data_IF_336697191362
#
_entry.id   IF_336697191362
#
_cell.length_a   1.000
_cell.length_b   1.000
_cell.length_c   1.000
_cell.angle_alpha   90.00
_cell.angle_beta   90.00
_cell.angle_gamma   90.00
#
_symmetry.space_group_name_H-M   'P 1'
#
loop_
_entity.id
_entity.type
_entity.pdbx_description
1 polymer ?
#
# COMPACT_ATOMS: atom_id res chain seq x y z
N UNK A 1 -9.02 40.20 23.80
CA UNK A 1 -7.36 38.93 23.17
C UNK A 1 -8.00 37.86 22.05
N UNK A 2 -7.65 38.26 20.80
CA UNK A 2 -8.37 37.63 19.59
C UNK A 2 -7.26 36.12 18.98
N UNK A 3 -7.45 35.45 18.31
CA UNK A 3 -7.87 34.54 17.91
C UNK A 3 -7.34 33.33 18.40
N UNK A 4 -8.62 32.16 18.72
CA UNK A 4 -8.48 30.86 18.84
C UNK A 4 -8.10 30.14 17.14
N UNK A 5 -7.24 30.38 16.75
CA UNK A 5 -7.21 30.15 15.05
C UNK A 5 -6.14 29.07 15.37
N UNK A 6 -6.14 27.50 15.15
CA UNK A 6 -5.47 26.59 14.99
C UNK A 6 -6.42 25.39 15.33
N UNK A 7 -7.97 25.22 14.72
CA UNK A 7 -7.99 23.96 14.45
C UNK A 7 -8.62 23.57 13.02
N UNK A 8 -8.04 22.75 11.82
CA UNK A 8 -8.56 22.66 11.04
C UNK A 8 -7.98 22.48 9.28
N UNK A 9 -6.40 22.64 9.93
CA UNK A 9 -5.42 22.60 8.15
C UNK A 9 -5.69 21.61 7.65
N UNK A 10 -5.86 20.28 7.90
CA UNK A 10 -6.07 19.26 6.98
C UNK A 10 -7.55 19.22 6.25
N UNK A 11 -8.25 19.48 7.45
CA UNK A 11 -9.94 19.37 6.92
C UNK A 11 -10.18 21.04 6.24
N UNK A 12 -8.98 22.10 6.53
CA UNK A 12 -9.25 23.25 5.82
C UNK A 12 -8.36 23.44 4.30
N UNK A 13 -7.25 22.55 3.85
CA UNK A 13 -6.84 22.11 2.74
C UNK A 13 -7.80 22.18 1.61
N UNK A 14 -8.92 21.20 2.14
CA UNK A 14 -10.08 20.56 0.80
C UNK A 14 -11.25 21.26 0.78
N UNK A 15 -11.22 22.25 1.47
CA UNK A 15 -12.55 23.20 1.01
C UNK A 15 -12.28 24.44 0.43
N UNK A 16 -11.13 24.46 -0.17
CA UNK A 16 -11.13 25.79 -0.74
C UNK A 16 -10.16 24.93 -2.47
N UNK A 17 -10.11 23.91 -2.58
CA UNK A 17 -9.71 23.44 -3.92
C UNK A 17 -10.36 23.73 -5.05
N UNK A 18 -10.19 24.43 -6.30
CA UNK A 18 -11.00 24.66 -7.24
C UNK A 18 -11.13 23.20 -7.96
N UNK A 19 -12.22 23.53 -9.48
CA UNK A 19 -12.22 22.20 -9.96
C UNK A 19 -10.49 22.04 -10.97
N UNK A 20 -10.62 20.97 -10.83
CA UNK A 20 -9.01 20.46 -11.76
C UNK A 20 -8.32 20.78 -11.11
N UNK A 21 -7.84 21.19 -9.87
CA UNK A 21 -6.43 21.10 -9.06
C UNK A 21 -5.96 19.79 -8.35
N UNK A 22 -4.80 19.55 -8.99
CA UNK A 22 -4.00 18.63 -8.40
C UNK A 22 -3.08 18.83 -7.67
N UNK A 23 -2.68 17.51 -7.12
CA UNK A 23 -1.35 18.00 -6.25
C UNK A 23 0.01 17.88 -7.11
N UNK A 24 1.24 18.10 -7.02
CA UNK A 24 2.15 18.17 -7.73
C UNK A 24 2.81 16.87 -6.99
N UNK A 25 3.52 16.08 -8.08
CA UNK A 25 4.27 14.94 -8.20
C UNK A 25 5.54 15.14 -6.83
N UNK A 26 5.99 15.63 -6.75
CA UNK A 26 6.97 15.95 -5.38
C UNK A 26 6.44 15.87 -4.04
N UNK A 27 4.96 15.81 -4.06
CA UNK A 27 4.32 16.12 -2.51
C UNK A 27 4.63 14.48 -1.99
N UNK A 28 5.04 14.25 -1.09
CA UNK A 28 5.00 12.90 -0.21
C UNK A 28 3.76 11.92 -0.22
N UNK A 29 2.76 12.87 -0.42
CA UNK A 29 1.62 11.85 -0.81
C UNK A 29 1.49 11.20 -2.12
N UNK A 30 1.97 11.83 -2.73
CA UNK A 30 2.39 10.99 -4.13
C UNK A 30 3.61 10.54 -4.22
N UNK A 31 5.11 10.40 -4.08
CA UNK A 31 6.15 9.85 -4.35
C UNK A 31 6.26 8.88 -3.30
N UNK A 32 5.95 8.61 -2.15
CA UNK A 32 6.29 7.57 -1.44
C UNK A 32 5.99 6.39 -1.61
N UNK A 33 4.57 6.87 -2.58
CA UNK A 33 4.14 5.50 -3.51
C UNK A 33 5.28 4.01 -4.02
N UNK A 34 5.85 4.84 -4.30
CA UNK A 34 7.57 4.07 -4.92
C UNK A 34 8.13 2.90 -4.17
N UNK A 35 7.41 3.08 -3.08
CA UNK A 35 7.39 2.14 -1.91
C UNK A 35 6.46 0.86 -1.98
N UNK A 36 5.97 0.78 -3.15
CA UNK A 36 5.17 -0.33 -3.49
C UNK A 36 5.88 -1.14 -4.64
N UNK A 37 6.48 -0.62 -5.41
CA UNK A 37 7.19 -0.85 -6.70
C UNK A 37 8.24 -2.44 -6.34
N UNK A 38 8.76 -2.23 -5.20
CA UNK A 38 9.70 -3.99 -5.34
C UNK A 38 9.16 -4.44 -4.92
N UNK A 39 8.01 -4.54 -3.92
CA UNK A 39 7.42 -5.55 -4.01
C UNK A 39 6.33 -6.31 -5.05
N UNK A 40 5.51 -5.13 -5.76
CA UNK A 40 5.12 -6.49 -7.08
C UNK A 40 5.87 -6.72 -7.98
N UNK A 41 6.98 -5.96 -8.32
CA UNK A 41 8.27 -6.36 -9.03
C UNK A 41 8.73 -8.09 -8.33
N UNK A 42 9.03 -8.25 -7.23
CA UNK A 42 9.72 -9.68 -6.85
C UNK A 42 7.92 -10.61 -6.53
N UNK A 43 7.00 -9.78 -6.41
CA UNK A 43 5.80 -10.86 -6.50
C UNK A 43 5.90 -11.39 -7.71
N UNK A 44 5.85 -10.57 -8.60
CA UNK A 44 5.91 -11.18 -10.11
C UNK A 44 6.59 -12.37 -10.46
N UNK A 45 8.37 -11.80 -10.29
CA UNK A 45 9.03 -12.21 -10.60
C UNK A 45 9.73 -13.52 -10.33
N UNK A 46 9.47 -13.84 -8.68
CA UNK A 46 10.33 -15.34 -8.09
C UNK A 46 9.70 -15.95 -8.81
N UNK A 47 10.16 -17.16 -8.69
CA UNK A 47 10.14 -18.44 -9.36
C UNK A 47 8.76 -19.24 -8.78
N UNK A 48 7.81 -19.25 -7.51
CA UNK A 48 7.17 -19.16 -6.77
C UNK A 48 5.76 -17.87 -6.83
N UNK A 49 5.13 -17.10 -7.65
CA UNK A 49 4.69 -15.55 -8.04
C UNK A 49 3.56 -16.03 -7.04
N UNK A 50 3.19 -14.92 -6.64
CA UNK A 50 2.13 -14.32 -5.35
C UNK A 50 1.13 -13.20 -6.50
N UNK A 51 0.51 -14.13 -7.54
CA UNK A 51 -0.50 -13.22 -8.37
C UNK A 51 -1.52 -12.69 -7.52
N UNK A 52 -1.91 -12.83 -6.50
CA UNK A 52 -2.58 -12.18 -5.28
C UNK A 52 -2.10 -10.85 -4.89
N UNK A 53 -0.99 -10.58 -4.75
CA UNK A 53 -0.26 -9.80 -3.98
C UNK A 53 -0.16 -8.46 -5.73
N UNK A 54 0.39 -9.46 -6.32
CA UNK A 54 0.79 -7.83 -7.27
C UNK A 54 -0.66 -7.58 -7.93
N UNK A 55 -2.43 -8.64 -7.65
CA UNK A 55 -3.58 -7.37 -8.91
C UNK A 55 -3.48 -6.56 -7.26
N UNK A 56 -3.50 -7.36 -6.15
CA UNK A 56 -4.21 -6.31 -5.22
C UNK A 56 -3.31 -5.02 -4.77
N UNK A 57 -2.36 -5.13 -4.91
CA UNK A 57 -1.04 -4.04 -5.01
C UNK A 57 -0.96 -3.06 -5.73
N UNK A 58 -1.11 -3.49 -7.24
CA UNK A 58 -1.03 -2.86 -8.62
C UNK A 58 -2.52 -2.02 -8.42
N UNK A 59 -3.44 -2.42 -7.85
CA UNK A 59 -5.16 -2.01 -7.64
C UNK A 59 -4.91 -0.60 -6.44
N UNK A 60 -4.43 -1.54 -5.66
CA UNK A 60 -4.04 0.27 -4.21
C UNK A 60 -3.06 1.00 -4.97
N UNK A 61 -1.63 1.12 -5.72
CA UNK A 61 -0.87 1.99 -6.38
C UNK A 61 -1.81 2.56 -6.98
N UNK A 62 -2.26 2.24 -7.76
CA UNK A 62 -3.11 2.93 -9.16
C UNK A 62 -4.13 4.06 -8.45
N UNK A 63 -5.07 2.88 -7.68
CA UNK A 63 -6.18 4.00 -7.03
C UNK A 63 -5.80 4.86 -6.42
N UNK A 64 -4.58 4.68 -5.70
CA UNK A 64 -3.98 5.32 -4.59
C UNK A 64 -3.17 7.10 -4.92
N UNK A 65 -2.84 6.59 -5.93
CA UNK A 65 -2.06 7.66 -6.71
C UNK A 65 -2.94 9.11 -7.55
N UNK A 66 -3.81 7.95 -8.22
CA UNK A 66 -4.81 8.92 -8.53
C UNK A 66 -6.30 9.50 -7.37
N UNK A 67 -6.13 9.26 -6.12
CA UNK A 67 -6.58 9.29 -5.32
C UNK A 67 -6.03 10.66 -4.30
N UNK A 68 -4.69 10.65 -4.47
CA UNK A 68 -3.85 11.24 -3.63
C UNK A 68 -4.08 12.81 -4.53
N UNK A 69 -3.50 12.30 -6.14
CA UNK A 69 -3.30 13.17 -6.57
C UNK A 69 -4.57 14.03 -7.01
N UNK A 70 -5.62 13.53 -6.59
CA UNK A 70 -7.28 14.15 -6.77
C UNK A 70 -7.66 15.08 -5.40
N UNK A 71 -6.47 15.00 -4.51
CA UNK A 71 -6.46 15.65 -3.38
C UNK A 71 -7.76 15.38 -2.75
N UNK A 72 -7.29 14.04 -2.60
CA UNK A 72 -8.23 12.71 -1.97
C UNK A 72 -9.52 13.48 -1.74
N UNK A 73 -10.47 13.37 -2.90
CA UNK A 73 -11.99 14.03 -3.06
C UNK A 73 -12.74 13.01 -2.66
N UNK A 74 -13.86 12.85 -2.00
CA UNK A 74 -14.87 12.12 -1.48
C UNK A 74 -15.35 12.32 -2.91
N UNK A 75 -15.97 10.48 -3.13
CA UNK A 75 -16.32 9.86 -4.54
C UNK A 75 -16.34 8.40 -4.46
N UNK A 76 -16.33 7.84 -5.86
CA UNK A 76 -16.90 6.76 -6.16
C UNK A 76 -14.98 6.28 -6.14
N UNK A 77 -14.19 7.16 -6.64
CA UNK A 77 -12.42 6.69 -6.01
C UNK A 77 -12.22 6.51 -4.76
N UNK A 78 -12.33 7.44 -3.90
CA UNK A 78 -12.04 7.45 -2.75
C UNK A 78 -12.95 5.77 -2.00
N UNK A 79 -14.00 5.52 -2.43
CA UNK A 79 -14.02 3.92 -2.22
C UNK A 79 -13.81 2.99 -2.90
N UNK A 80 -13.55 3.06 -4.23
CA UNK A 80 -12.56 2.23 -4.41
C UNK A 80 -11.00 2.10 -4.28
N UNK A 81 -10.36 3.29 -3.53
CA UNK A 81 -9.45 3.84 -2.86
C UNK A 81 -9.05 2.79 -1.57
N UNK A 82 -10.04 3.53 -1.04
CA UNK A 82 -10.16 2.55 0.83
C UNK A 82 -10.62 1.04 0.55
N UNK A 83 -11.84 0.69 0.07
CA UNK A 83 -11.77 -0.85 -0.36
C UNK A 83 -10.10 -2.05 -0.37
N UNK A 84 -9.64 -1.25 -1.67
CA UNK A 84 -8.46 -1.87 -1.83
C UNK A 84 -7.49 -2.28 -1.06
N UNK A 85 -7.16 -0.66 -0.35
CA UNK A 85 -6.24 -0.42 0.98
C UNK A 85 -6.49 -1.42 1.91
N UNK A 86 -8.09 -1.27 1.75
CA UNK A 86 -8.26 -2.90 2.98
C UNK A 86 -8.19 -4.13 2.79
N UNK A 87 -8.09 -4.33 1.76
CA UNK A 87 -7.86 -5.85 1.47
C UNK A 87 -6.47 -5.78 1.50
N UNK A 88 -5.80 -4.97 1.24
CA UNK A 88 -4.36 -5.53 0.90
C UNK A 88 -4.08 -5.32 2.14
N UNK A 89 -4.19 -4.74 2.93
CA UNK A 89 -4.06 -4.50 5.10
C UNK A 89 -4.18 -6.09 5.19
N UNK A 90 -5.95 -6.63 4.94
CA UNK A 90 -5.66 -7.64 5.31
C UNK A 90 -5.16 -9.13 4.56
N UNK A 91 -4.47 -9.08 3.60
CA UNK A 91 -3.79 -9.67 3.14
C UNK A 91 -2.64 -9.45 3.88
N UNK A 92 -1.98 -9.00 3.75
CA UNK A 92 -0.89 -8.51 4.50
C UNK A 92 -1.01 -9.01 5.93
N UNK A 93 -2.28 -8.94 7.07
CA UNK A 93 -2.30 -9.06 8.43
C UNK A 93 -2.22 -11.02 8.23
N UNK A 94 -3.17 -10.95 7.09
CA UNK A 94 -3.42 -12.95 7.45
C UNK A 94 -1.66 -13.46 6.50
N UNK A 95 -0.86 -12.77 5.86
CA UNK A 95 0.77 -13.53 5.66
C UNK A 95 1.39 -13.22 6.79
N UNK A 96 1.11 -12.35 7.85
CA UNK A 96 1.95 -11.97 9.02
C UNK A 96 1.86 -13.31 9.78
N UNK A 97 0.54 -13.63 9.66
CA UNK A 97 0.49 -14.93 10.50
C UNK A 97 0.97 -16.34 9.99
N UNK A 98 1.35 -16.69 8.62
CA UNK A 98 2.58 -17.33 7.89
C UNK A 98 3.23 -17.16 7.61
N UNK A 99 4.48 -15.97 8.90
CA UNK A 99 5.36 -16.14 8.55
C UNK A 99 6.24 -17.43 8.73
N UNK A 100 7.35 -17.74 8.35
CA UNK A 100 8.19 -19.02 8.24
C UNK A 100 8.81 -19.07 9.51
N UNK A 101 9.10 -17.86 9.95
CA UNK A 101 10.55 -18.08 11.07
C UNK A 101 9.93 -16.84 12.45
N UNK A 102 10.67 -16.84 13.40
CA UNK A 102 10.17 -16.07 14.11
C UNK A 102 10.71 -14.54 13.67
N UNK A 103 11.78 -14.28 13.30
CA UNK A 103 12.06 -13.17 12.95
C UNK A 103 11.54 -12.49 11.66
N UNK A 104 11.20 -12.97 11.04
CA UNK A 104 10.24 -12.79 9.91
C UNK A 104 8.77 -12.12 10.26
N UNK A 105 7.93 -13.13 11.65
CA UNK A 105 7.10 -12.97 12.00
C UNK A 105 7.11 -11.45 12.83
N UNK A 106 8.34 -10.92 13.70
CA UNK A 106 8.48 -9.91 13.96
C UNK A 106 8.61 -9.03 13.25
N UNK A 107 9.74 -8.97 12.38
CA UNK A 107 9.78 -7.61 11.43
C UNK A 107 8.22 -7.54 10.99
N UNK A 108 7.09 -8.41 10.54
CA UNK A 108 5.58 -8.55 9.94
C UNK A 108 4.88 -7.59 10.67
N UNK A 109 4.77 -8.05 11.95
CA UNK A 109 4.30 -7.86 13.18
C UNK A 109 4.67 -6.03 13.18
N UNK A 110 6.11 -5.81 12.96
CA UNK A 110 6.23 -4.41 13.55
C UNK A 110 5.65 -3.61 12.64
N UNK A 111 5.49 -4.04 10.84
CA UNK A 111 4.84 -3.21 9.83
C UNK A 111 3.14 -3.16 10.35
N UNK A 112 2.70 -4.13 10.32
CA UNK A 112 1.25 -4.59 11.21
C UNK A 112 1.06 -3.25 11.83
N UNK A 113 1.70 -2.97 12.56
CA UNK A 113 1.51 -2.20 14.02
C UNK A 113 1.89 -0.85 14.01
N UNK A 114 2.56 -0.82 12.70
CA UNK A 114 2.89 0.47 12.95
C UNK A 114 1.67 1.39 11.51
N UNK A 115 1.60 0.27 10.25
CA UNK A 115 0.63 0.57 9.38
C UNK A 115 -0.58 0.67 10.24
N UNK A 116 -1.03 0.22 10.75
CA UNK A 116 -2.56 0.12 11.44
C UNK A 116 -2.44 1.27 13.27
N UNK A 117 -0.94 1.47 13.77
CA UNK A 117 -1.42 2.45 14.49
C UNK A 117 -1.33 4.00 13.74
N UNK A 118 -0.24 4.18 12.47
CA UNK A 118 -0.58 5.36 11.63
C UNK A 118 -2.10 5.35 11.24
N UNK A 119 -2.86 4.49 10.99
CA UNK A 119 -4.28 4.74 10.54
C UNK A 119 -4.86 5.02 11.59
N UNK A 120 -4.89 4.71 12.83
CA UNK A 120 -5.51 5.02 13.98
C UNK A 120 -5.25 6.44 14.52
N UNK A 121 -4.04 6.49 14.41
CA UNK A 121 -3.55 8.10 14.83
C UNK A 121 -3.91 9.25 13.67
N UNK A 122 -3.86 9.05 12.44
CA UNK A 122 -4.53 9.89 10.93
C UNK A 122 -6.00 9.80 11.46
N UNK A 123 -6.68 8.39 11.79
CA UNK A 123 -8.28 9.12 12.01
C UNK A 123 -8.68 9.75 13.31
N UNK A 124 -7.43 9.75 14.39
CA UNK A 124 -8.16 10.66 16.04
C UNK A 124 -7.67 12.07 15.66
N UNK A 125 -6.38 12.12 14.94
CA UNK A 125 -5.73 13.50 14.96
C UNK A 125 -5.61 13.70 13.45
N UNK A 126 -6.49 14.61 12.79
CA UNK A 126 -6.10 14.90 11.11
C UNK A 126 -5.11 15.53 11.20
N UNK A 127 -4.38 16.51 11.64
CA UNK A 127 -3.70 17.43 11.50
C UNK A 127 -1.99 16.86 11.49
N UNK A 128 -1.98 15.33 11.95
CA UNK A 128 -0.92 14.68 11.49
C UNK A 128 -0.87 13.62 10.68
N UNK A 129 -2.11 14.08 9.58
CA UNK A 129 -2.52 13.02 8.31
C UNK A 129 -1.32 13.37 7.60
N UNK A 130 -0.98 14.62 6.71
CA UNK A 130 0.14 14.88 5.68
C UNK A 130 1.47 14.53 6.55
N UNK A 131 1.85 14.88 7.82
CA UNK A 131 3.31 14.25 8.19
C UNK A 131 3.00 12.22 8.30
N UNK A 132 2.37 11.91 8.33
CA UNK A 132 2.52 10.52 9.07
C UNK A 132 1.73 9.70 8.24
N UNK A 133 0.84 9.84 7.17
CA UNK A 133 -0.02 9.28 6.48
C UNK A 133 1.13 8.69 5.22
N UNK A 134 1.88 9.55 4.45
CA UNK A 134 3.21 9.34 3.73
C UNK A 134 3.92 7.98 4.08
N UNK A 135 4.79 7.91 5.53
CA UNK A 135 5.03 6.86 6.08
C UNK A 135 4.59 5.78 6.35
N UNK A 136 3.74 5.77 7.19
CA UNK A 136 3.31 5.06 7.74
C UNK A 136 1.69 4.26 7.39
N UNK A 137 1.53 4.64 6.04
CA UNK A 137 0.86 3.78 5.16
C UNK A 137 1.07 4.07 3.43
N UNK A 138 2.22 4.88 3.44
CA UNK A 138 2.65 3.91 2.14
C UNK A 138 3.76 3.21 2.14
N UNK A 139 5.08 3.74 3.14
CA UNK A 139 6.59 3.39 3.31
C UNK A 139 6.77 1.78 4.00
N UNK A 140 5.54 1.85 5.05
CA UNK A 140 5.56 0.89 5.92
C UNK A 140 4.79 -0.11 5.28
N UNK A 141 3.96 0.03 4.58
CA UNK A 141 3.08 -0.93 3.63
C UNK A 141 3.67 -1.88 2.23
N UNK A 142 4.47 -0.91 1.83
CA UNK A 142 5.26 -0.77 0.79
C UNK A 142 6.82 -1.90 1.26
N UNK A 143 7.00 -1.74 2.39
CA UNK A 143 8.29 -2.71 2.72
C UNK A 143 7.88 -3.94 3.59
N UNK A 144 6.60 -4.22 4.20
CA UNK A 144 6.10 -4.87 4.47
C UNK A 144 5.47 -6.16 3.37
N UNK A 145 5.34 -5.02 1.94
CA UNK A 145 4.24 -6.25 0.86
C UNK A 145 5.47 -6.70 0.31
N UNK A 146 7.11 -5.85 0.44
CA UNK A 146 8.18 -6.49 -0.32
C UNK A 146 8.84 -7.69 0.84
N UNK A 147 8.76 -8.16 2.11
CA UNK A 147 8.65 -8.74 2.96
C UNK A 147 8.34 -9.95 2.44
N UNK A 148 6.72 -10.02 2.43
CA UNK A 148 5.87 -10.96 1.85
C UNK A 148 6.31 -11.61 1.02
N UNK A 149 6.61 -10.79 -0.19
CA UNK A 149 6.88 -11.08 -1.49
C UNK A 149 8.22 -12.15 -1.67
N UNK A 150 9.37 -11.29 -0.82
CA UNK A 150 10.29 -12.66 -0.71
C UNK A 150 10.12 -13.58 -0.18
N UNK A 151 9.27 -13.62 1.01
CA UNK A 151 9.82 -15.20 2.10
C UNK A 151 7.86 -15.63 2.41
N UNK A 152 7.46 -15.34 1.65
CA UNK A 152 5.68 -15.91 2.36
C UNK A 152 5.73 -16.72 0.98
N UNK A 153 4.67 -18.27 1.33
CA UNK A 153 3.80 -18.48 0.54
C UNK A 153 2.82 -17.78 0.12
N UNK A 154 2.28 -18.30 -1.17
CA UNK A 154 0.93 -17.34 -1.85
C UNK A 154 -0.64 -18.25 -0.78
N UNK A 155 -1.43 -17.31 -0.32
CA UNK A 155 -2.35 -17.70 0.14
C UNK A 155 -3.16 -17.91 -1.04
N UNK A 156 -3.50 -18.35 -1.57
CA UNK A 156 -4.47 -18.99 -3.36
C UNK A 156 -3.81 -20.16 -3.61
N UNK A 157 -4.31 -21.26 -3.67
CA UNK A 157 -3.78 -23.15 -3.34
C UNK A 157 -3.53 -22.82 -5.13
N UNK A 158 -2.89 -23.15 -5.85
CA UNK A 158 -1.80 -23.79 -6.58
C UNK A 158 -2.72 -23.81 -7.79
N UNK A 159 -3.72 -24.87 -7.43
CA UNK A 159 -4.56 -24.83 -8.58
C UNK A 159 -5.24 -23.48 -9.17
N UNK A 160 -5.12 -22.54 -8.68
CA UNK A 160 -5.44 -21.05 -9.28
C UNK A 160 -4.64 -19.89 -9.32
N UNK A 161 -3.07 -20.30 -9.53
CA UNK A 161 -2.53 -19.74 -9.84
C UNK A 161 -2.12 -20.08 -11.61
N UNK A 162 -2.21 -19.21 -12.28
CA UNK A 162 -1.68 -19.37 -13.75
C UNK A 162 -0.36 -20.33 -14.07
N UNK A 163 -0.54 -21.61 -13.86
CA UNK A 163 0.66 -22.44 -14.62
C UNK A 163 1.19 -21.25 -15.94
N UNK A 164 1.42 -20.05 -15.76
CA UNK A 164 2.36 -19.59 -17.16
C UNK A 164 3.30 -20.83 -17.80
N UNK A 165 3.24 -20.69 -19.30
CA UNK A 165 4.08 -21.88 -20.03
C UNK A 165 5.81 -21.61 -19.46
N UNK A 166 5.83 -22.30 -18.74
CA UNK A 166 7.37 -22.21 -18.57
C UNK A 166 8.62 -22.48 -19.97
N UNK A 167 8.48 -21.13 -20.23
CA UNK A 167 9.44 -20.78 -21.23
C UNK A 167 10.39 -21.71 -21.62
N UNK A 168 10.61 -22.78 -21.82
CA UNK A 168 11.16 -24.03 -22.02
C UNK A 168 11.97 -23.45 -23.25
N UNK A 169 13.22 -22.77 -22.80
CA UNK A 169 14.12 -22.35 -23.59
C UNK A 169 14.45 -23.71 -24.25
N UNK A 170 13.98 -24.27 -25.70
CA UNK A 170 14.98 -25.49 -26.46
C UNK A 170 16.26 -24.80 -26.06
N UNK A 171 16.85 -25.79 -26.03
CA UNK A 171 18.55 -25.52 -26.79
C UNK A 171 19.52 -25.53 -25.45
N UNK A 172 19.49 -25.55 -24.18
CA UNK A 172 20.97 -25.93 -22.88
C UNK A 172 20.26 -27.35 -22.51
N UNK A 173 20.73 -28.53 -23.50
CA UNK A 173 21.44 -28.99 -22.29
C UNK A 173 22.56 -29.60 -21.61
N UNK A 174 22.40 -29.79 -20.01
CA UNK A 174 23.97 -29.98 -19.38
C UNK A 174 24.57 -30.81 -19.93
#
# INVERSE_FOLDING_TARGET
MARCSDRSHAAQVRRGLKPGERRSWSDPQLWTHVAFVPGILVAATRAAPLPELVAIQSAVLSLSLLYHWNYERPGLLAQGEGLSAKLLFLYGAAQTLRSPDAALLAANSGCFALTLGAFVVTNFDKRLYERWHPWGLHVVPGVWSTLVALHNAPLLPAALVPSGPLLSVPGISA
#
